data_IF_402031559983
#
_entry.id   IF_402031559983
#
_cell.length_a   1.000
_cell.length_b   1.000
_cell.length_c   1.000
_cell.angle_alpha   90.00
_cell.angle_beta   90.00
_cell.angle_gamma   90.00
#
_symmetry.space_group_name_H-M   'P 1'
#
loop_
_entity.id
_entity.type
_entity.pdbx_description
1 polymer ?
#
# COMPACT_ATOMS: atom_id res chain seq x y z
N UNK A 1 23.75 5.47 -17.35
CA UNK A 1 22.80 4.39 -16.22
C UNK A 1 22.95 5.51 -15.30
N UNK A 2 23.81 5.93 -14.24
CA UNK A 2 23.76 6.67 -13.28
C UNK A 2 23.04 7.86 -12.89
N UNK A 3 23.12 8.53 -14.30
CA UNK A 3 22.85 9.88 -14.11
C UNK A 3 21.66 10.46 -15.27
N UNK A 4 21.24 9.13 -16.12
CA UNK A 4 19.93 8.85 -16.54
C UNK A 4 18.81 8.13 -15.70
N UNK A 5 19.31 7.61 -14.23
CA UNK A 5 18.36 6.92 -13.64
C UNK A 5 18.08 8.62 -12.55
N UNK A 6 18.66 9.44 -12.21
CA UNK A 6 18.42 10.37 -11.70
C UNK A 6 18.18 11.48 -12.46
N UNK A 7 18.32 11.22 -13.48
CA UNK A 7 16.94 12.36 -14.59
C UNK A 7 16.00 11.60 -14.77
N UNK A 8 15.45 10.22 -14.77
CA UNK A 8 14.42 9.52 -14.56
C UNK A 8 13.78 10.18 -13.06
N UNK A 9 14.07 9.76 -12.10
CA UNK A 9 13.49 10.10 -10.98
C UNK A 9 13.27 11.91 -10.81
N UNK A 10 14.11 13.02 -11.40
CA UNK A 10 13.87 14.17 -11.72
C UNK A 10 12.51 14.43 -12.13
N UNK A 11 12.58 13.66 -13.58
CA UNK A 11 10.93 13.82 -14.40
C UNK A 11 10.08 12.89 -14.12
N UNK A 12 10.14 11.65 -13.25
CA UNK A 12 8.97 11.73 -12.05
C UNK A 12 8.24 12.72 -11.26
N UNK A 13 9.29 13.45 -10.43
CA UNK A 13 9.42 14.11 -9.16
C UNK A 13 8.30 15.29 -9.73
N UNK A 14 9.12 15.82 -11.22
CA UNK A 14 8.15 16.87 -11.95
C UNK A 14 6.81 16.75 -12.58
N UNK A 15 6.82 15.28 -12.79
CA UNK A 15 5.57 14.82 -13.99
C UNK A 15 5.92 15.12 -15.21
N UNK A 16 7.36 15.34 -15.67
CA UNK A 16 7.40 15.54 -17.05
C UNK A 16 7.39 13.94 -17.78
N UNK A 17 6.43 13.56 -18.09
CA UNK A 17 6.49 12.76 -19.33
C UNK A 17 6.82 12.50 -20.36
N UNK A 18 7.22 14.13 -20.79
CA UNK A 18 7.83 13.73 -22.23
C UNK A 18 9.78 13.20 -22.16
N UNK A 19 10.37 13.87 -20.80
CA UNK A 19 11.50 13.55 -20.59
C UNK A 19 11.51 12.36 -20.16
N UNK A 20 10.49 11.64 -19.36
CA UNK A 20 10.86 10.53 -18.94
C UNK A 20 10.80 9.04 -20.20
N UNK A 21 9.78 9.31 -21.18
CA UNK A 21 9.44 8.73 -22.06
C UNK A 21 10.80 8.86 -22.69
N UNK A 22 11.61 9.67 -23.08
CA UNK A 22 12.78 9.82 -23.79
C UNK A 22 14.12 9.43 -23.31
N UNK A 23 14.03 9.61 -21.88
CA UNK A 23 15.10 8.51 -21.17
C UNK A 23 15.02 6.66 -21.46
N UNK A 24 13.57 6.29 -21.37
CA UNK A 24 13.23 5.21 -21.24
C UNK A 24 13.13 4.26 -22.63
N UNK A 25 13.26 5.69 -23.80
CA UNK A 25 13.37 4.72 -25.41
C UNK A 25 14.91 4.98 -25.54
N UNK A 26 15.79 5.46 -24.82
CA UNK A 26 17.07 5.45 -24.89
C UNK A 26 18.18 4.66 -24.52
N UNK A 27 17.73 4.26 -23.10
CA UNK A 27 17.87 3.44 -22.55
C UNK A 27 16.95 2.33 -21.85
N UNK A 28 16.36 1.28 -22.34
CA UNK A 28 15.05 0.76 -22.19
C UNK A 28 15.97 -0.24 -20.81
N UNK A 29 16.68 -0.21 -20.00
CA UNK A 29 17.03 -0.83 -19.01
C UNK A 29 16.54 -0.60 -17.63
N UNK A 30 16.36 0.74 -18.03
CA UNK A 30 16.04 1.83 -17.02
C UNK A 30 14.83 1.70 -16.62
N UNK A 31 13.60 1.22 -17.20
CA UNK A 31 12.40 0.90 -15.96
C UNK A 31 12.62 -0.21 -15.39
N UNK A 32 13.89 -0.99 -15.68
CA UNK A 32 13.99 -2.18 -14.45
C UNK A 32 15.21 -1.92 -13.32
N UNK A 33 15.93 -0.87 -13.47
CA UNK A 33 16.58 -0.22 -12.89
C UNK A 33 16.05 0.00 -11.29
N UNK A 34 17.17 -0.14 -10.19
CA UNK A 34 17.49 0.09 -9.00
C UNK A 34 17.94 1.33 -8.71
N UNK A 35 17.55 2.03 -7.72
CA UNK A 35 18.31 3.37 -6.97
C UNK A 35 18.40 2.60 -5.61
N UNK A 36 19.78 2.76 -5.45
CA UNK A 36 19.85 2.30 -3.80
C UNK A 36 20.35 3.43 -2.97
N UNK A 37 20.23 3.22 -2.04
CA UNK A 37 20.44 4.70 -0.77
C UNK A 37 21.77 4.16 -0.41
N UNK A 38 22.33 4.82 0.70
CA UNK A 38 23.31 4.83 1.36
C UNK A 38 22.89 3.74 2.91
N UNK A 39 21.86 3.29 3.00
CA UNK A 39 21.68 2.22 3.93
C UNK A 39 21.87 0.85 2.98
N UNK A 40 21.97 1.18 1.54
CA UNK A 40 21.76 -0.79 0.52
C UNK A 40 20.59 -1.06 0.47
N UNK A 41 19.24 -0.23 0.47
CA UNK A 41 18.16 -0.37 0.64
C UNK A 41 17.89 0.31 -1.18
N UNK A 42 17.28 -0.99 -1.84
CA UNK A 42 16.87 -0.81 -3.13
C UNK A 42 15.65 -0.72 -3.79
N UNK A 43 14.81 0.39 -4.31
CA UNK A 43 13.80 0.45 -4.70
C UNK A 43 13.85 1.03 -6.44
N UNK A 44 12.77 0.37 -7.30
CA UNK A 44 12.55 1.22 -8.78
C UNK A 44 11.99 2.42 -8.78
N UNK A 45 11.69 2.76 -10.17
CA UNK A 45 11.10 3.96 -10.11
C UNK A 45 9.43 3.86 -9.94
N UNK A 46 9.15 2.63 -9.78
CA UNK A 46 8.14 2.74 -9.18
C UNK A 46 7.70 3.12 -7.83
N UNK A 47 8.50 2.71 -7.16
CA UNK A 47 8.59 3.20 -6.07
C UNK A 47 8.95 4.59 -5.08
N UNK A 48 9.36 4.85 -6.65
CA UNK A 48 10.18 6.57 -6.51
C UNK A 48 8.78 7.47 -6.41
N UNK A 49 8.20 6.74 -7.53
CA UNK A 49 6.56 7.48 -7.87
C UNK A 49 6.19 7.56 -6.59
N UNK A 50 5.57 6.71 -6.03
CA UNK A 50 4.59 6.41 -4.50
C UNK A 50 5.52 6.74 -3.36
N UNK A 51 6.41 7.20 -3.27
CA UNK A 51 7.25 7.48 -2.23
C UNK A 51 6.68 8.28 -1.58
N UNK A 52 6.46 8.81 0.01
CA UNK A 52 6.06 9.46 0.96
C UNK A 52 7.06 10.48 1.21
N UNK A 53 6.28 11.66 1.24
CA UNK A 53 5.17 12.61 1.15
C UNK A 53 4.71 13.21 -0.40
N UNK A 54 5.59 13.31 -1.24
CA UNK A 54 5.58 13.73 -2.58
C UNK A 54 4.41 13.19 -3.17
N UNK A 55 3.45 13.69 -3.41
CA UNK A 55 2.43 13.31 -4.65
C UNK A 55 3.14 13.90 -5.89
N UNK A 56 3.35 13.03 -6.87
CA UNK A 56 4.04 13.16 -8.71
C UNK A 56 2.89 13.68 -9.17
N UNK A 57 3.59 15.22 -9.84
CA UNK A 57 2.00 15.46 -10.66
C UNK A 57 2.26 14.32 -12.00
N UNK A 58 0.99 13.96 -12.52
CA UNK A 58 0.70 12.95 -13.68
C UNK A 58 1.46 11.40 -13.49
N UNK A 59 1.01 11.12 -12.13
CA UNK A 59 1.53 9.92 -11.31
C UNK A 59 0.57 8.75 -11.94
N UNK A 60 -0.67 9.01 -12.09
CA UNK A 60 -1.42 7.49 -12.99
C UNK A 60 -0.53 7.62 -14.39
N UNK A 61 -0.50 8.41 -15.20
CA UNK A 61 0.33 8.42 -16.74
C UNK A 61 1.70 8.11 -16.34
N UNK A 62 2.40 8.07 -15.88
CA UNK A 62 3.68 7.77 -15.13
C UNK A 62 4.18 6.30 -14.76
N UNK A 63 2.50 5.68 -14.41
CA UNK A 63 2.88 4.26 -14.18
C UNK A 63 2.23 3.68 -15.62
N UNK A 64 1.81 3.97 -16.16
CA UNK A 64 1.30 4.00 -17.75
C UNK A 64 2.72 3.78 -18.46
N UNK A 65 3.60 4.57 -18.65
CA UNK A 65 5.31 5.00 -18.97
C UNK A 65 5.84 4.11 -18.91
N UNK A 66 5.84 4.35 -16.99
CA UNK A 66 6.81 2.93 -16.35
C UNK A 66 6.82 1.36 -17.20
N UNK A 67 5.31 1.06 -16.83
CA UNK A 67 5.13 -0.62 -17.11
C UNK A 67 5.26 -1.23 -18.57
N UNK A 68 4.70 0.25 -19.61
CA UNK A 68 4.98 0.02 -20.90
C UNK A 68 6.42 0.19 -21.57
N UNK A 69 6.77 0.47 -21.00
CA UNK A 69 8.39 0.34 -20.96
C UNK A 69 9.22 -1.14 -19.85
N UNK A 70 8.12 -1.51 -19.41
CA UNK A 70 8.93 -3.08 -18.70
C UNK A 70 9.52 -2.98 -16.96
N UNK A 71 8.73 -2.31 -16.77
CA UNK A 71 8.89 -2.14 -15.46
C UNK A 71 7.87 -3.40 -14.55
N UNK A 72 8.29 -3.68 -13.46
CA UNK A 72 7.65 -4.73 -12.86
C UNK A 72 6.62 -4.21 -12.30
N UNK A 73 5.68 -4.17 -12.01
CA UNK A 73 4.40 -3.64 -10.98
C UNK A 73 4.11 -3.86 -9.74
N UNK A 74 4.45 -5.75 -9.98
CA UNK A 74 5.32 -6.44 -8.68
C UNK A 74 6.04 -5.94 -8.03
N UNK A 75 7.30 -5.44 -8.11
CA UNK A 75 8.69 -5.42 -7.81
C UNK A 75 8.66 -5.31 -6.47
N UNK A 76 9.34 -6.01 -5.82
CA UNK A 76 9.66 -5.63 -4.06
C UNK A 76 10.33 -4.99 -3.80
N UNK A 77 10.33 -4.11 -3.11
CA UNK A 77 11.33 -3.08 -1.89
C UNK A 77 12.57 -4.40 -1.94
N UNK A 78 13.91 -4.23 -1.99
CA UNK A 78 15.18 -4.89 -1.23
C UNK A 78 15.61 -3.88 0.25
N UNK A 79 15.33 -4.54 1.52
CA UNK A 79 15.15 -3.97 2.38
C UNK A 79 15.05 -4.30 3.84
N UNK A 80 14.42 -3.46 4.92
CA UNK A 80 13.91 -4.08 5.82
C UNK A 80 12.54 -4.87 5.75
N UNK A 81 12.07 -4.01 4.39
CA UNK A 81 10.32 -5.27 4.25
C UNK A 81 10.39 -5.26 3.12
N UNK A 82 9.13 -5.87 2.66
CA UNK A 82 9.50 -6.32 0.67
C UNK A 82 8.13 -5.58 -0.09
N UNK A 83 7.70 -4.37 0.61
CA UNK A 83 6.61 -3.98 0.15
C UNK A 83 6.61 -3.55 -1.75
N UNK A 84 5.64 -3.69 -2.23
CA UNK A 84 5.28 -3.32 -3.74
C UNK A 84 5.23 -2.24 -3.70
N UNK A 85 5.31 -1.38 -4.92
CA UNK A 85 4.80 0.03 -5.47
C UNK A 85 3.07 0.19 -4.92
N UNK A 86 2.14 -0.78 -5.14
CA UNK A 86 0.87 -0.80 -4.01
C UNK A 86 0.90 -0.65 -2.56
N UNK A 87 1.65 -1.00 -2.35
CA UNK A 87 2.09 -0.85 -0.45
C UNK A 87 1.65 0.88 -0.28
N UNK A 88 2.83 0.94 -1.31
CA UNK A 88 3.61 2.23 -0.99
C UNK A 88 2.15 3.83 -1.78
N UNK A 89 1.77 3.21 -2.22
CA UNK A 89 0.23 4.00 -2.81
C UNK A 89 -0.46 4.05 -1.64
N UNK A 90 -0.68 2.90 -1.21
CA UNK A 90 -1.70 3.01 -0.15
C UNK A 90 -1.45 3.27 0.89
N UNK A 91 -0.33 3.65 1.33
CA UNK A 91 0.15 4.15 3.27
C UNK A 91 0.09 5.53 2.75
N UNK A 92 0.43 6.31 1.19
CA UNK A 92 0.24 7.31 0.80
C UNK A 92 -0.83 8.35 0.73
N UNK A 93 -1.96 7.21 0.41
CA UNK A 93 -3.46 8.20 0.12
C UNK A 93 -3.37 8.53 -1.51
N UNK A 94 -2.86 7.48 -2.33
CA UNK A 94 -2.55 8.06 -3.39
C UNK A 94 -3.37 7.21 -4.43
N UNK A 95 -4.72 7.67 -4.18
CA UNK A 95 -5.68 6.61 -5.14
C UNK A 95 -5.79 6.53 -6.55
N UNK A 96 -5.29 7.41 -6.88
CA UNK A 96 -4.91 7.65 -8.41
C UNK A 96 -3.97 7.07 -9.00
N UNK A 97 -2.68 6.32 -8.22
CA UNK A 97 -1.60 6.15 -8.85
C UNK A 97 -2.02 4.56 -8.34
N UNK A 98 -2.54 4.67 -6.99
CA UNK A 98 -3.31 3.29 -6.53
C UNK A 98 -4.25 2.21 -7.74
N UNK A 99 -5.26 2.77 -8.32
CA UNK A 99 -6.04 2.60 -9.27
C UNK A 99 -5.14 2.35 -10.64
N UNK A 100 -4.28 2.91 -10.98
CA UNK A 100 -3.05 2.87 -12.05
C UNK A 100 -2.52 1.59 -11.76
N UNK A 101 -1.90 1.56 -11.06
CA UNK A 101 -1.08 0.18 -10.61
C UNK A 101 -1.78 -1.37 -10.71
N UNK A 102 -3.25 -1.09 -9.95
CA UNK A 102 -3.80 -2.17 -9.82
C UNK A 102 -4.74 -2.26 -11.40
N UNK A 103 -4.52 -1.56 -12.37
CA UNK A 103 -5.47 -1.62 -13.51
C UNK A 103 -3.72 -1.86 -14.63
N UNK A 104 -2.49 -1.85 -13.84
CA UNK A 104 -1.35 -2.56 -14.65
C UNK A 104 -1.13 -3.80 -13.78
N UNK A 105 -2.10 -4.48 -13.40
CA UNK A 105 -1.85 -5.75 -13.12
C UNK A 105 -0.83 -5.82 -11.75
N UNK A 106 -0.72 -5.04 -10.65
CA UNK A 106 -0.61 -5.20 -9.13
C UNK A 106 -1.03 -5.82 -8.38
N UNK A 107 -0.66 -6.50 -8.04
CA UNK A 107 -1.23 -7.54 -6.68
C UNK A 107 -1.77 -7.24 -5.60
N UNK A 108 -3.38 -7.02 -5.51
CA UNK A 108 -3.79 -6.32 -4.57
C UNK A 108 -4.07 -6.91 -3.00
N UNK A 109 -3.55 -8.55 -3.19
CA UNK A 109 -3.41 -8.91 -1.90
C UNK A 109 -1.40 -9.39 -1.82
N UNK A 110 -0.97 -8.63 -2.34
CA UNK A 110 0.89 -9.12 -1.89
C UNK A 110 0.91 -8.57 -0.49
N UNK A 111 1.95 -9.53 -0.07
CA UNK A 111 2.58 -9.86 0.93
C UNK A 111 3.45 -8.46 1.77
N UNK A 112 3.88 -8.18 2.26
CA UNK A 112 5.15 -7.82 2.73
C UNK A 112 5.46 -6.21 3.31
N UNK A 113 4.16 -5.68 3.96
CA UNK A 113 3.87 -4.66 4.52
C UNK A 113 5.00 -4.53 5.75
N UNK A 114 5.54 -3.21 5.96
CA UNK A 114 6.03 -2.95 7.06
C UNK A 114 5.98 -3.36 8.03
N UNK A 115 4.33 -3.42 8.40
CA UNK A 115 4.08 -3.52 9.50
C UNK A 115 2.96 -4.80 9.93
N UNK A 116 4.01 -5.92 9.97
CA UNK A 116 3.37 -7.35 9.80
C UNK A 116 3.62 -7.81 8.96
N UNK A 117 4.40 -7.51 8.35
CA UNK A 117 3.80 -8.32 6.63
C UNK A 117 2.80 -8.41 5.58
N UNK A 118 1.94 -7.70 6.17
CA UNK A 118 0.38 -7.62 5.49
C UNK A 118 0.53 -7.17 3.88
N UNK A 119 -1.04 -6.79 3.70
CA UNK A 119 -1.31 -6.30 2.55
C UNK A 119 -1.42 -5.03 2.57
N UNK A 120 -0.98 -4.39 0.99
CA UNK A 120 -1.02 -3.39 0.67
C UNK A 120 -2.97 -2.47 1.80
N UNK A 121 -3.78 -3.44 1.97
CA UNK A 121 -5.15 -2.92 2.93
C UNK A 121 -4.11 -2.65 3.89
N UNK A 122 -3.71 -3.80 4.40
CA UNK A 122 -3.25 -3.31 5.58
C UNK A 122 -2.46 -2.17 6.42
N UNK A 123 -1.27 -1.79 5.62
CA UNK A 123 -0.71 -0.79 5.29
C UNK A 123 -1.73 0.81 5.10
N UNK A 124 -2.67 0.88 4.47
CA UNK A 124 -3.48 1.91 4.26
C UNK A 124 -4.47 1.96 5.85
N UNK A 125 -4.46 0.56 6.24
CA UNK A 125 -4.97 0.99 7.55
C UNK A 125 -4.49 1.14 8.68
N UNK A 126 -3.01 0.70 8.71
CA UNK A 126 -2.18 1.33 9.57
C UNK A 126 -1.70 2.79 9.82
N UNK A 127 -1.64 3.56 8.32
CA UNK A 127 -1.24 4.63 8.31
C UNK A 127 -2.35 5.41 8.28
N UNK A 128 -3.97 4.85 8.81
CA UNK A 128 -5.23 5.86 8.49
C UNK A 128 -5.61 6.52 7.33
N UNK A 129 -4.81 5.42 6.08
CA UNK A 129 -4.90 6.26 5.20
C UNK A 129 -6.48 5.39 4.38
N UNK A 130 -7.61 6.13 5.03
CA UNK A 130 -9.21 5.72 4.92
C UNK A 130 -9.59 5.54 3.16
N UNK A 131 -9.20 6.46 2.60
CA UNK A 131 -9.59 6.28 0.94
C UNK A 131 -9.03 5.16 0.53
N UNK A 132 -7.39 5.08 0.35
CA UNK A 132 -7.30 3.86 -0.29
C UNK A 132 -7.49 2.95 0.52
N UNK A 133 -7.97 2.62 1.93
CA UNK A 133 -8.31 1.91 2.52
C UNK A 133 -10.02 1.42 1.55
N UNK A 134 -10.69 2.00 1.40
CA UNK A 134 -12.05 1.85 1.45
C UNK A 134 -11.53 1.54 -0.86
N UNK A 135 -10.83 1.86 -1.12
CA UNK A 135 -10.60 1.56 -2.53
C UNK A 135 -10.42 0.46 -2.88
N UNK A 136 -9.29 -0.01 -2.17
CA UNK A 136 -8.73 -1.76 -2.25
C UNK A 136 -9.50 -1.94 -2.04
N UNK A 137 -10.79 -2.26 -0.73
CA UNK A 137 -11.81 -2.80 -0.56
C UNK A 137 -13.02 -3.11 -1.83
N UNK A 138 -12.93 -2.09 -2.44
CA UNK A 138 -13.89 -1.92 -3.85
C UNK A 138 -13.10 -2.23 -5.20
N UNK A 139 -12.14 -2.82 -5.22
CA UNK A 139 -11.34 -3.48 -5.65
C UNK A 139 -10.82 -4.71 -5.84
N UNK A 140 -11.80 -5.32 -4.87
CA UNK A 140 -11.88 -6.43 -4.41
C UNK A 140 -10.63 -7.26 -3.56
N UNK A 141 -9.95 -6.11 -2.77
CA UNK A 141 -8.24 -7.01 -1.87
C UNK A 141 -9.61 -7.59 -0.51
N UNK A 142 -8.95 -8.69 -0.40
CA UNK A 142 -8.81 -9.73 1.01
C UNK A 142 -9.21 -8.83 2.41
N UNK A 143 -10.44 -8.68 3.01
CA UNK A 143 -10.81 -8.02 4.06
C UNK A 143 -10.41 -8.93 5.32
N UNK A 144 -9.82 -8.94 6.13
CA UNK A 144 -9.79 -9.39 7.70
C UNK A 144 -10.65 -9.14 8.72
N UNK A 145 -10.84 -9.70 9.70
CA UNK A 145 -11.71 -9.21 10.91
C UNK A 145 -11.35 -7.89 11.61
N UNK A 146 -9.90 -7.79 11.52
CA UNK A 146 -9.32 -6.21 11.85
C UNK A 146 -9.75 -5.24 10.83
N UNK A 147 -9.69 -5.47 9.52
CA UNK A 147 -10.36 -4.74 8.32
C UNK A 147 -11.21 -4.40 8.34
N UNK A 148 -12.42 -5.60 8.96
CA UNK A 148 -13.89 -5.05 8.67
C UNK A 148 -14.15 -3.90 9.94
N UNK A 149 -13.32 -4.25 11.33
CA UNK A 149 -13.71 -3.73 12.45
C UNK A 149 -13.32 -2.18 12.42
N UNK A 150 -11.70 -2.22 11.78
CA UNK A 150 -11.50 -0.55 11.28
C UNK A 150 -11.82 -0.15 10.26
N UNK A 151 -13.03 -0.81 9.47
CA UNK A 151 -13.26 0.27 8.35
C UNK A 151 -14.94 0.42 8.31
N UNK A 152 -15.88 -0.43 9.68
CA UNK A 152 -16.87 0.32 10.08
C UNK A 152 -17.76 -0.93 8.66
N UNK A 153 -17.22 -2.29 8.31
CA UNK A 153 -17.97 -2.78 7.08
C UNK A 153 -18.71 -3.58 8.07
N UNK A 154 -20.07 -3.71 8.64
CA UNK A 154 -20.52 -4.23 9.75
C UNK A 154 -20.97 -5.55 8.89
N UNK A 155 -21.50 -5.73 7.82
CA UNK A 155 -21.69 -6.78 7.15
C UNK A 155 -20.85 -8.31 7.24
N UNK A 156 -19.47 -7.35 6.65
CA UNK A 156 -18.04 -7.99 6.56
C UNK A 156 -17.78 -8.99 7.57
N UNK A 157 -18.06 -7.43 9.03
CA UNK A 157 -17.52 -8.33 10.12
C UNK A 157 -17.98 -8.93 10.74
N UNK A 158 -19.56 -9.49 10.82
CA UNK A 158 -20.56 -10.72 11.46
C UNK A 158 -20.27 -11.60 10.56
N UNK A 159 -19.95 -11.94 9.01
CA UNK A 159 -19.70 -12.62 8.18
C UNK A 159 -17.86 -13.72 8.83
N UNK A 160 -17.57 -12.57 9.38
CA UNK A 160 -16.01 -13.25 9.70
C UNK A 160 -15.40 -13.57 10.75
N UNK A 161 -16.72 -12.94 11.69
CA UNK A 161 -16.79 -13.69 13.29
C UNK A 161 -17.20 -14.64 13.86
N UNK A 162 -17.11 -15.70 12.65
CA UNK A 162 -18.05 -17.10 12.83
C UNK A 162 -16.63 -17.76 13.16
N UNK A 163 -16.11 -18.14 14.14
CA UNK A 163 -15.05 -19.17 14.75
C UNK A 163 -13.80 -18.77 14.92
N UNK A 164 -13.84 -17.11 15.28
CA UNK A 164 -12.68 -15.95 15.24
C UNK A 164 -12.04 -16.34 16.55
N UNK A 165 -10.69 -16.76 16.81
CA UNK A 165 -10.12 -16.78 18.17
C UNK A 165 -9.82 -15.87 19.00
N UNK A 166 -10.07 -15.62 20.42
CA UNK A 166 -10.05 -14.65 20.79
C UNK A 166 -9.34 -13.35 20.88
N UNK A 167 -7.87 -13.88 20.21
CA UNK A 167 -6.79 -12.67 19.77
C UNK A 167 -7.13 -12.16 18.60
N UNK A 168 -7.80 -12.55 17.37
CA UNK A 168 -8.52 -11.90 16.41
C UNK A 168 -9.66 -10.54 17.07
N UNK A 169 -9.73 -11.23 17.61
CA UNK A 169 -11.87 -10.61 18.17
C UNK A 169 -10.75 -9.12 19.15
N UNK A 170 -10.01 -9.40 19.63
CA UNK A 170 -9.01 -8.69 20.35
C UNK A 170 -8.10 -7.49 19.50
N UNK A 171 -8.11 -7.89 18.62
CA UNK A 171 -6.93 -7.09 17.95
C UNK A 171 -8.28 -6.39 16.49
N UNK A 172 -9.35 -7.16 16.30
CA UNK A 172 -10.11 -6.01 15.76
C UNK A 172 -11.10 -5.22 16.21
N UNK A 173 -11.16 -5.54 17.84
CA UNK A 173 -11.71 -4.26 18.61
C UNK A 173 -10.79 -3.39 18.87
N UNK A 174 -9.39 -3.23 18.75
CA UNK A 174 -8.33 -2.62 18.82
C UNK A 174 -8.59 -1.93 17.49
N UNK A 175 -8.88 -2.62 16.43
CA UNK A 175 -9.03 -1.92 15.27
C UNK A 175 -9.95 -0.98 14.56
N UNK A 176 -11.44 -1.37 15.69
CA UNK A 176 -12.28 -0.42 15.06
C UNK A 176 -12.33 0.98 16.41
N UNK A 177 -10.99 0.77 17.06
CA UNK A 177 -10.78 1.99 17.98
C UNK A 177 -10.04 3.00 17.18
N UNK A 178 -9.15 2.28 16.74
CA UNK A 178 -8.32 2.89 15.45
C UNK A 178 -9.43 3.31 14.63
N UNK A 179 -9.83 2.87 14.19
CA UNK A 179 -10.62 3.55 13.12
C UNK A 179 -12.02 4.15 13.07
N UNK A 180 -12.04 4.48 14.13
CA UNK A 180 -13.37 4.95 15.34
C UNK A 180 -14.79 4.83 14.93
N UNK A 181 -14.73 3.51 14.57
CA UNK A 181 -15.99 2.71 14.18
C UNK A 181 -16.67 1.90 15.66
N UNK A 182 -17.34 2.89 16.12
CA UNK A 182 -18.32 2.32 17.47
C UNK A 182 -19.08 1.79 17.18
N UNK A 183 -20.00 1.24 16.23
CA UNK A 183 -21.05 0.14 16.14
C UNK A 183 -20.03 -0.95 16.22
N UNK A 184 -18.83 -1.12 15.21
CA UNK A 184 -18.13 -2.40 15.56
C UNK A 184 -17.46 -2.44 16.69
N UNK A 185 -17.18 -1.38 17.54
CA UNK A 185 -16.14 -1.26 18.75
C UNK A 185 -17.58 -2.50 19.93
N UNK A 186 -18.58 -1.68 19.81
CA UNK A 186 -19.64 -1.71 20.79
C UNK A 186 -20.05 -3.96 20.78
N UNK A 187 -20.15 -4.12 19.15
CA UNK A 187 -20.16 -5.18 18.89
C UNK A 187 -19.32 -6.30 19.52
N UNK A 188 -18.10 -6.20 19.20
CA UNK A 188 -16.96 -6.73 19.20
C UNK A 188 -16.46 -7.09 21.29
N UNK A 189 -16.81 -5.92 21.68
CA UNK A 189 -16.96 -5.70 23.07
C UNK A 189 -18.29 -6.49 23.99
N UNK A 190 -18.83 -6.38 23.36
CA UNK A 190 -20.28 -7.64 23.81
C UNK A 190 -19.99 -8.96 23.60
N UNK A 191 -18.96 -9.35 22.61
CA UNK A 191 -18.59 -11.09 21.91
C UNK A 191 -17.72 -11.12 23.21
N UNK A 192 -17.07 -10.07 23.96
CA UNK A 192 -16.13 -10.44 24.97
C UNK A 192 -14.47 -10.29 24.93
N UNK A 193 -14.32 -9.53 23.14
CA UNK A 193 -13.14 -9.00 22.79
C UNK A 193 -12.65 -7.89 24.51
N UNK A 194 -10.83 -8.27 24.76
CA UNK A 194 -10.65 -7.25 25.33
C UNK A 194 -10.38 -5.88 25.41
N UNK A 195 -11.26 -4.81 25.90
CA UNK A 195 -10.73 -3.37 25.31
C UNK A 195 -9.28 -2.79 26.29
N UNK A 196 -8.63 -3.39 26.58
CA UNK A 196 -7.71 -3.49 27.93
C UNK A 196 -6.46 -3.73 26.71
N UNK A 197 -6.67 -4.97 25.59
CA UNK A 197 -5.28 -5.53 24.70
C UNK A 197 -4.88 -4.69 23.91
N UNK A 198 -3.60 -4.47 23.58
CA UNK A 198 -2.68 -3.95 22.78
C UNK A 198 -1.75 -4.87 21.82
N UNK A 199 -1.61 -4.20 20.77
CA UNK A 199 -0.93 -5.32 19.94
C UNK A 199 0.29 -4.98 19.91
N UNK A 200 1.18 -6.23 19.93
CA UNK A 200 2.69 -6.23 20.01
C UNK A 200 3.66 -5.07 19.86
N UNK A 201 3.06 -4.40 18.31
CA UNK A 201 4.05 -3.47 17.85
C UNK A 201 3.83 -2.31 18.76
N UNK A 202 2.97 -1.87 19.75
CA UNK A 202 2.49 -0.79 20.39
C UNK A 202 2.99 -1.16 21.91
N UNK A 203 3.29 -2.36 22.22
CA UNK A 203 3.90 -2.31 23.57
C UNK A 203 5.25 -1.93 24.04
#
# INVERSE_FOLDING_TARGET
MPDDLLAAVAAIRSGDLAALRRLLADEPGLATARLTDDTGNRRTLLHVLTDWPARCPNGAQTVGVLVAAGADVNARFEGAHRETPLHWAASADDVEVLDALLDAGADINADGAVIGGGTPLADARAFAQWRAAHRLVERGAVVTLVDAATLGLADRLETLLAGAPQEDLDLALWGARHGGQQGCFERLEALGADPDWVPPWER
#
